data_IF_067375309843
#
_entry.id   IF_067375309843
#
_cell.length_a   1.000
_cell.length_b   1.000
_cell.length_c   1.000
_cell.angle_alpha   90.00
_cell.angle_beta   90.00
_cell.angle_gamma   90.00
#
_symmetry.space_group_name_H-M   'P 1'
#
loop_
_entity.id
_entity.type
_entity.pdbx_description
1 polymer ?
#
# COMPACT_ATOMS: atom_id res chain seq x y z
N UNK A 1 -4.25 5.03 9.72
CA UNK A 1 -4.10 4.05 8.77
C UNK A 1 -3.22 2.78 9.71
N UNK A 2 -1.52 3.43 10.34
CA UNK A 2 -1.36 2.37 10.76
C UNK A 2 -1.77 0.63 11.38
N UNK A 3 -2.66 1.42 12.17
CA UNK A 3 -3.32 0.25 13.28
C UNK A 3 -3.86 -0.48 12.76
N UNK A 4 -5.20 0.28 11.97
CA UNK A 4 -6.31 -0.56 10.45
C UNK A 4 -5.47 -1.90 9.77
N UNK A 5 -3.62 -1.23 9.27
CA UNK A 5 -3.34 -2.66 8.49
C UNK A 5 -2.34 -3.39 9.71
N UNK A 6 -2.45 -3.07 10.88
CA UNK A 6 -1.94 -3.86 11.93
C UNK A 6 -2.56 -4.98 12.31
N UNK A 7 -4.13 -4.29 12.03
CA UNK A 7 -5.47 -5.47 12.95
C UNK A 7 -5.81 -6.27 11.67
N UNK A 8 -5.27 -5.68 10.10
CA UNK A 8 -5.97 -6.42 9.19
C UNK A 8 -5.00 -7.50 8.93
N UNK A 9 -3.88 -7.21 9.38
CA UNK A 9 -2.61 -8.19 8.69
C UNK A 9 -2.40 -9.76 9.97
N UNK A 10 -2.99 -9.04 11.02
CA UNK A 10 -3.34 -10.00 12.55
C UNK A 10 -4.35 -10.86 12.38
N UNK A 11 -5.30 -9.99 11.45
CA UNK A 11 -6.66 -10.49 11.26
C UNK A 11 -6.58 -11.77 9.77
N UNK A 12 -5.62 -11.19 9.30
CA UNK A 12 -5.49 -12.36 7.98
C UNK A 12 -3.82 -13.42 8.44
N UNK A 13 -4.02 -13.10 9.69
CA UNK A 13 -2.58 -14.14 10.16
C UNK A 13 -1.12 -14.06 8.81
N UNK A 14 -1.60 -12.57 8.02
CA UNK A 14 -0.33 -12.62 7.22
C UNK A 14 1.49 -12.10 7.60
N UNK A 15 1.71 -13.01 7.26
CA UNK A 15 3.80 -13.60 7.56
C UNK A 15 4.53 -13.00 6.64
N UNK A 16 4.52 -12.22 5.17
CA UNK A 16 4.93 -11.83 4.14
C UNK A 16 4.72 -10.60 4.10
N UNK A 17 4.15 -9.99 4.93
CA UNK A 17 4.04 -8.33 5.09
C UNK A 17 4.57 -7.92 6.16
N UNK A 18 5.80 -7.27 6.13
CA UNK A 18 6.66 -6.24 6.66
C UNK A 18 5.49 -4.79 7.21
N UNK A 19 5.16 -4.45 8.17
CA UNK A 19 4.82 -2.89 8.32
C UNK A 19 5.74 -2.19 8.95
N UNK A 20 6.30 -1.00 8.40
CA UNK A 20 7.01 -0.28 8.98
C UNK A 20 6.44 1.53 9.18
N UNK A 21 6.43 1.96 10.56
CA UNK A 21 6.86 3.38 10.17
C UNK A 21 7.40 4.56 10.11
N UNK A 22 6.99 5.20 9.66
CA UNK A 22 8.20 6.26 9.54
C UNK A 22 7.40 7.84 10.85
N UNK A 23 8.31 7.57 11.48
CA UNK A 23 7.22 8.77 12.73
C UNK A 23 8.25 10.20 12.41
N UNK A 24 9.35 10.47 11.81
CA UNK A 24 10.09 11.64 11.62
C UNK A 24 9.79 11.50 9.53
N UNK A 25 9.03 12.41 9.89
CA UNK A 25 8.79 12.85 8.11
C UNK A 25 10.48 14.33 7.85
N UNK A 26 10.59 15.26 8.90
CA UNK A 26 11.43 15.83 8.42
C UNK A 26 12.66 16.25 9.46
N UNK A 27 13.84 16.23 9.55
CA UNK A 27 14.69 15.63 8.73
C UNK A 27 14.70 14.47 8.45
N UNK A 28 14.80 14.19 6.95
CA UNK A 28 13.79 12.28 6.78
C UNK A 28 15.09 11.77 7.06
N UNK A 29 15.16 10.56 7.70
CA UNK A 29 15.69 9.62 8.21
C UNK A 29 16.37 8.34 7.47
N UNK A 30 16.42 9.05 6.57
CA UNK A 30 17.20 7.61 5.45
C UNK A 30 18.12 6.67 5.70
N UNK A 31 19.26 7.08 6.86
CA UNK A 31 19.71 5.54 6.96
C UNK A 31 19.21 4.91 8.21
N UNK A 32 18.12 5.57 8.84
CA UNK A 32 17.20 4.28 9.56
C UNK A 32 16.61 3.76 8.62
N UNK A 33 15.83 4.08 7.70
CA UNK A 33 14.95 3.08 6.75
C UNK A 33 16.15 2.23 6.13
N UNK A 34 16.91 2.92 5.68
CA UNK A 34 17.95 1.81 4.86
C UNK A 34 18.63 0.38 5.63
N UNK A 35 18.74 0.69 6.53
CA UNK A 35 18.90 -0.39 8.01
C UNK A 35 17.54 -1.14 8.48
N UNK A 36 16.58 -1.06 7.79
CA UNK A 36 15.40 -1.59 8.53
C UNK A 36 15.29 -2.35 6.97
N UNK A 37 15.30 -1.71 5.95
CA UNK A 37 15.13 -2.61 4.40
C UNK A 37 16.38 -3.70 3.98
N UNK A 38 17.56 -3.67 4.73
CA UNK A 38 18.80 -4.15 5.07
C UNK A 38 18.11 -5.73 5.51
N UNK A 39 17.06 -5.47 6.37
CA UNK A 39 16.50 -6.62 6.97
C UNK A 39 15.50 -7.70 6.35
N UNK A 40 15.36 -7.24 4.97
CA UNK A 40 14.09 -7.30 4.04
C UNK A 40 14.95 -7.08 2.68
N UNK A 41 15.64 -7.94 2.41
CA UNK A 41 16.56 -8.56 1.35
C UNK A 41 15.83 -8.66 0.23
N UNK A 42 14.50 -9.62 0.58
CA UNK A 42 13.77 -10.44 -0.23
C UNK A 42 12.23 -9.73 -0.71
N UNK A 43 12.27 -8.61 0.05
CA UNK A 43 11.16 -7.60 -0.64
C UNK A 43 11.12 -7.73 -2.22
N UNK A 44 9.73 -8.17 -2.67
CA UNK A 44 9.14 -7.89 -4.29
C UNK A 44 8.32 -6.73 -4.24
N UNK A 45 8.04 -6.01 -3.70
CA UNK A 45 7.42 -4.55 -3.38
C UNK A 45 7.48 -3.76 -2.21
N UNK A 46 7.66 -3.09 -2.38
CA UNK A 46 7.45 -1.60 -1.74
C UNK A 46 6.19 -0.72 -1.56
N UNK A 47 5.26 -0.69 -0.40
CA UNK A 47 4.31 0.29 -0.83
C UNK A 47 4.34 1.84 0.48
N UNK A 48 4.13 2.89 0.04
CA UNK A 48 3.80 4.01 0.71
C UNK A 48 2.33 3.95 0.61
N UNK A 49 2.03 3.95 2.40
CA UNK A 49 0.63 4.05 2.00
C UNK A 49 0.54 4.92 3.08
N UNK A 50 -0.61 5.77 2.87
CA UNK A 50 -1.39 7.18 4.12
C UNK A 50 -2.79 7.21 4.03
N UNK A 51 -3.39 7.91 4.48
CA UNK A 51 -4.73 8.03 4.19
C UNK A 51 -5.34 9.46 3.75
N UNK A 52 -4.28 10.28 3.30
CA UNK A 52 -4.20 11.44 2.84
C UNK A 52 -4.30 11.64 1.26
N UNK A 53 -4.86 12.21 0.62
CA UNK A 53 -4.92 12.30 -0.78
C UNK A 53 -3.86 12.52 -1.21
N UNK A 54 -3.01 11.85 -2.40
CA UNK A 54 -1.65 11.91 -3.36
C UNK A 54 -1.27 13.01 -3.51
N UNK A 55 -1.90 14.44 -3.60
CA UNK A 55 -1.66 15.61 -3.84
C UNK A 55 -1.40 16.26 -2.56
N UNK A 56 -1.46 15.48 -1.09
CA UNK A 56 -1.18 15.94 0.26
C UNK A 56 -0.67 14.90 0.86
N UNK A 57 -0.54 14.76 2.27
CA UNK A 57 -0.30 14.55 2.84
C UNK A 57 1.91 14.23 2.47
N UNK A 58 2.34 13.40 3.34
CA UNK A 58 4.06 13.15 3.15
C UNK A 58 4.30 12.80 2.16
N UNK A 59 3.49 12.20 0.97
CA UNK A 59 4.13 11.38 0.02
C UNK A 59 5.10 12.36 -1.35
N UNK A 60 4.33 12.93 -1.75
CA UNK A 60 4.88 14.26 -2.51
C UNK A 60 6.56 14.83 -1.70
N UNK A 61 6.50 14.79 -0.45
CA UNK A 61 7.56 15.44 -0.15
C UNK A 61 8.78 14.77 0.26
N UNK A 62 8.16 13.26 0.36
CA UNK A 62 9.41 11.80 1.08
C UNK A 62 10.03 10.62 -0.97
N UNK A 63 9.34 11.19 -1.44
CA UNK A 63 8.98 10.23 -2.89
C UNK A 63 10.47 10.36 -3.38
N UNK A 64 10.88 11.42 -3.04
CA UNK A 64 12.36 11.77 -3.79
C UNK A 64 13.66 10.62 -2.82
N UNK A 65 13.62 11.12 -1.35
CA UNK A 65 13.93 10.57 -0.81
C UNK A 65 14.00 8.94 -0.34
N UNK A 66 12.57 8.30 -1.04
CA UNK A 66 12.51 7.08 -1.14
C UNK A 66 12.53 6.21 -2.20
N UNK A 67 13.20 7.16 -3.47
CA UNK A 67 13.12 6.91 -5.02
C UNK A 67 14.36 5.20 -4.85
N UNK A 68 15.48 4.89 -3.86
CA UNK A 68 16.04 4.06 -4.28
C UNK A 68 15.24 2.81 -3.69
N UNK A 69 14.05 3.25 -2.92
CA UNK A 69 13.09 1.70 -2.55
C UNK A 69 11.91 1.58 -3.39
N UNK A 70 11.76 2.30 -4.20
CA UNK A 70 10.87 2.80 -5.52
C UNK A 70 8.99 1.98 -5.08
N UNK A 71 9.15 2.91 -3.79
CA UNK A 71 7.77 2.23 -3.00
C UNK A 71 6.72 3.34 -4.05
N UNK A 72 5.57 2.43 -4.36
CA UNK A 72 4.37 2.59 -5.23
C UNK A 72 3.14 2.92 -3.84
N UNK A 73 2.65 4.40 -4.53
CA UNK A 73 2.13 5.08 -3.35
C UNK A 73 0.49 4.43 -3.22
N UNK A 74 0.16 3.92 -2.07
CA UNK A 74 -1.64 3.52 -1.55
C UNK A 74 -2.23 4.99 -0.98
N UNK A 75 -2.22 5.37 -1.86
CA UNK A 75 -3.09 7.01 -1.05
C UNK A 75 -4.66 6.95 -1.48
N UNK A 76 -5.67 8.00 -0.73
CA UNK A 76 -6.64 8.63 -1.40
C UNK A 76 -6.50 8.94 -3.06
N UNK A 77 -7.46 9.39 -3.42
CA UNK A 77 -7.66 10.34 -4.96
C UNK A 77 -7.39 11.70 -4.47
N UNK A 78 -6.51 11.83 -5.44
CA UNK A 78 -6.10 13.77 -5.60
C UNK A 78 -7.80 14.34 -5.19
N UNK A 79 -7.72 15.09 -4.23
CA UNK A 79 -8.87 15.86 -3.88
C UNK A 79 -7.91 17.45 -3.76
N UNK A 80 -9.41 18.30 -3.61
CA UNK A 80 -9.08 19.99 -3.69
C UNK A 80 -8.89 20.09 -1.71
N UNK A 81 -10.06 19.20 -1.49
CA UNK A 81 -10.09 18.87 0.09
C UNK A 81 -9.60 17.80 1.26
N UNK A 82 -9.25 18.01 2.09
CA UNK A 82 -8.38 17.21 2.65
C UNK A 82 -9.31 15.96 2.90
N UNK A 83 -10.25 16.16 3.51
CA UNK A 83 -11.41 14.89 3.52
C UNK A 83 -13.12 15.27 3.11
N UNK A 84 -13.31 14.37 2.91
CA UNK A 84 -15.02 14.05 1.83
C UNK A 84 -15.46 14.19 3.39
N UNK A 85 -17.15 15.72 3.26
CA UNK A 85 -17.55 15.85 4.96
C UNK A 85 -18.56 14.78 4.84
N UNK A 86 -18.85 14.16 4.05
CA UNK A 86 -19.69 12.64 4.30
C UNK A 86 -19.19 11.26 4.65
N UNK A 87 -19.24 11.39 6.15
CA UNK A 87 -19.21 9.59 6.94
C UNK A 87 -19.31 8.68 5.95
N UNK A 88 -20.10 8.41 5.08
CA UNK A 88 -19.91 7.13 4.35
C UNK A 88 -18.83 7.08 3.47
N UNK A 89 -18.58 8.34 2.73
CA UNK A 89 -17.70 8.28 1.44
C UNK A 89 -15.96 8.30 2.22
N UNK A 90 -15.68 8.46 3.39
CA UNK A 90 -14.70 8.40 4.41
C UNK A 90 -14.93 7.41 4.51
N UNK A 91 -15.27 6.32 4.83
CA UNK A 91 -15.34 5.02 5.53
C UNK A 91 -14.69 4.17 4.21
N UNK A 92 -15.79 4.46 2.73
CA UNK A 92 -15.26 3.72 1.65
C UNK A 92 -14.02 3.67 1.40
N UNK A 93 -13.61 5.24 1.45
CA UNK A 93 -12.40 5.50 1.19
C UNK A 93 -10.98 5.18 1.98
N UNK A 94 -11.81 4.67 3.42
CA UNK A 94 -10.53 3.99 4.17
C UNK A 94 -10.21 2.69 4.02
N UNK A 95 -11.57 2.50 3.61
CA UNK A 95 -11.29 0.51 3.39
C UNK A 95 -11.03 0.57 1.98
N UNK A 96 -11.13 1.21 1.01
CA UNK A 96 -10.13 0.86 -0.23
C UNK A 96 -8.65 0.62 -0.07
N UNK A 97 -8.04 1.95 1.38
CA UNK A 97 -6.85 1.98 1.03
C UNK A 97 -6.19 0.13 2.07
N UNK A 98 -6.91 0.29 2.77
CA UNK A 98 -7.14 -1.17 3.15
C UNK A 98 -6.91 -2.56 2.46
N UNK A 99 -8.25 -2.41 1.87
CA UNK A 99 -8.36 -3.56 0.90
C UNK A 99 -7.04 -3.57 -0.40
N UNK A 100 -6.56 -2.24 -0.56
CA UNK A 100 -5.31 -2.30 -1.80
C UNK A 100 -4.16 -2.83 -1.32
N UNK A 101 -4.04 -2.80 0.02
CA UNK A 101 -2.66 -3.53 0.82
C UNK A 101 -3.38 -5.07 1.26
N UNK A 102 -4.13 -4.75 1.83
CA UNK A 102 -4.88 -6.90 2.08
C UNK A 102 -5.86 -7.03 1.53
N UNK A 103 -6.01 -7.29 -0.40
CA UNK A 103 -7.09 -7.43 -0.82
C UNK A 103 -7.32 -9.50 -0.70
N UNK A 104 -8.50 -9.43 -0.79
CA UNK A 104 -8.89 -10.93 -0.43
C UNK A 104 -8.61 -11.51 -1.84
N UNK A 105 -8.18 -12.78 -1.68
CA UNK A 105 -7.73 -13.40 -2.90
C UNK A 105 -8.86 -13.92 -3.43
N UNK A 106 -9.19 -13.86 -4.57
CA UNK A 106 -10.61 -13.84 -5.84
C UNK A 106 -10.01 -15.21 -6.34
N UNK A 107 -8.35 -15.66 -6.30
CA UNK A 107 -8.22 -16.31 -7.45
C UNK A 107 -8.11 -18.46 -7.03
N UNK A 108 -7.69 -18.85 -7.86
CA UNK A 108 -7.73 -20.46 -7.55
C UNK A 108 -7.21 -20.73 -6.39
N UNK A 109 -6.22 -19.95 -6.06
CA UNK A 109 -5.45 -20.26 -4.87
C UNK A 109 -6.18 -20.32 -4.13
N UNK A 110 -7.17 -19.47 -3.54
CA UNK A 110 -8.38 -19.51 -2.45
C UNK A 110 -7.37 -19.13 -0.73
N UNK A 111 -6.44 -18.32 -1.09
CA UNK A 111 -5.25 -17.69 -0.08
C UNK A 111 -6.65 -16.99 0.63
N UNK A 112 -6.16 -16.69 2.22
CA UNK A 112 -6.83 -15.36 3.24
C UNK A 112 -6.88 -14.34 2.25
N UNK A 113 -5.23 -13.91 1.72
CA UNK A 113 -5.04 -13.06 1.18
C UNK A 113 -4.32 -12.73 0.04
N UNK A 114 -4.30 -11.94 -0.83
CA UNK A 114 -3.79 -12.44 -2.18
C UNK A 114 -2.23 -11.71 -1.88
N UNK A 115 -1.49 -12.71 -1.88
CA UNK A 115 0.19 -12.45 -1.85
C UNK A 115 1.01 -12.13 -3.41
N UNK A 116 -0.31 -11.97 -4.24
CA UNK A 116 0.26 -11.78 -5.69
C UNK A 116 1.24 -13.11 -6.11
N UNK A 117 0.56 -14.28 -6.02
CA UNK A 117 1.43 -15.80 -6.15
C UNK A 117 1.20 -16.42 -7.36
N UNK A 118 0.06 -15.85 -7.77
CA UNK A 118 -0.51 -16.19 -8.76
C UNK A 118 0.01 -16.19 -10.24
N UNK A 119 1.07 -15.45 -10.73
CA UNK A 119 1.42 -14.78 -11.63
C UNK A 119 1.95 -15.54 -12.72
N UNK A 120 2.06 -17.33 -12.34
CA UNK A 120 2.66 -18.47 -13.15
C UNK A 120 1.41 -18.87 -14.29
N UNK A 121 1.27 -18.52 -15.52
CA UNK A 121 1.09 -19.13 -16.69
C UNK A 121 -0.32 -19.12 -16.54
N UNK A 122 -1.14 -18.74 -16.52
CA UNK A 122 -3.13 -18.48 -16.75
C UNK A 122 -3.47 -17.27 -17.66
N UNK A 123 -4.06 -17.41 -18.94
CA UNK A 123 -4.42 -16.47 -19.53
C UNK A 123 -5.55 -15.56 -18.82
N UNK A 124 -5.45 -14.16 -19.17
CA UNK A 124 -5.82 -12.68 -18.69
C UNK A 124 -7.68 -13.22 -19.06
N UNK A 125 -8.34 -13.29 -17.91
CA UNK A 125 -10.07 -13.28 -18.02
C UNK A 125 -9.34 -11.20 -17.54
N UNK A 126 -9.80 -10.52 -18.67
CA UNK A 126 -10.07 -8.97 -18.38
C UNK A 126 -11.47 -8.39 -17.17
N UNK A 127 -10.21 -8.47 -15.79
CA UNK A 127 -11.32 -7.96 -14.88
C UNK A 127 -11.27 -6.24 -15.17
N UNK A 128 -12.41 -5.85 -15.31
CA UNK A 128 -12.51 -4.60 -15.93
C UNK A 128 -12.05 -3.36 -15.82
N UNK A 129 -11.77 -2.35 -16.66
CA UNK A 129 -10.84 -1.13 -16.05
C UNK A 129 -11.31 -0.21 -15.35
N UNK A 130 -10.74 -0.55 -13.93
CA UNK A 130 -10.72 0.45 -12.61
C UNK A 130 -9.45 0.06 -11.69
N UNK A 131 -8.56 1.01 -11.78
CA UNK A 131 -7.08 0.52 -11.03
C UNK A 131 -6.13 -0.52 -12.03
N UNK A 132 -5.47 0.31 -12.61
CA UNK A 132 -4.46 -0.36 -13.02
C UNK A 132 -3.50 -0.37 -11.91
N UNK A 133 -3.43 -1.74 -10.99
CA UNK A 133 -2.97 -1.58 -9.97
C UNK A 133 -1.05 -1.66 -10.22
N UNK A 134 -0.53 -2.24 -10.77
CA UNK A 134 1.13 -2.09 -11.13
C UNK A 134 1.64 -2.09 -12.42
N UNK A 135 2.25 -0.87 -13.14
CA UNK A 135 2.99 -0.43 -13.91
C UNK A 135 3.75 -1.72 -14.41
N UNK A 136 3.12 -2.50 -15.92
CA UNK A 136 4.28 -3.02 -15.90
C UNK A 136 5.36 -2.35 -17.08
N UNK A 137 6.39 -2.74 -16.57
CA UNK A 137 7.68 -2.06 -17.42
C UNK A 137 7.65 -2.82 -18.53
#
# INVERSE_FOLDING_TARGET
IYYELLARKEEYKARDIALVRIEQLHPFPIEEVRKINKKYKNNLLSLWVQEEPENMGPWRHIQNHMAEFRPEPVTRQPSGSPATGLSKVHQLGQEDIIQKVFRKCDCELKNIYCGLQCVVGKSRKEILKQHQYFRKN
#
